data_IF_099437000737
#
_entry.id   IF_099437000737
#
_cell.length_a   1.000
_cell.length_b   1.000
_cell.length_c   1.000
_cell.angle_alpha   90.00
_cell.angle_beta   90.00
_cell.angle_gamma   90.00
#
_symmetry.space_group_name_H-M   'P 1'
#
loop_
_entity.id
_entity.type
_entity.pdbx_description
1 polymer ?
#
# COMPACT_ATOMS: atom_id res chain seq x y z
N UNK A 1 -55.56 -33.95 21.60
CA UNK A 1 -55.42 -32.66 23.32
C UNK A 1 -53.85 -32.19 22.48
N UNK A 2 -53.77 -31.19 21.58
CA UNK A 2 -52.52 -30.45 21.18
C UNK A 2 -51.83 -29.59 22.51
N UNK A 3 -50.43 -29.40 22.76
CA UNK A 3 -49.87 -28.20 23.38
C UNK A 3 -49.60 -27.84 22.08
N UNK A 4 -49.88 -25.84 22.36
CA UNK A 4 -49.70 -24.95 21.46
C UNK A 4 -47.48 -24.54 21.61
N UNK A 5 -47.25 -24.82 20.35
CA UNK A 5 -45.87 -24.75 20.18
C UNK A 5 -45.60 -22.71 20.36
N UNK A 6 -44.72 -22.80 21.18
CA UNK A 6 -44.28 -21.19 21.59
C UNK A 6 -43.48 -20.53 20.63
N UNK A 7 -44.26 -19.32 19.97
CA UNK A 7 -43.68 -18.53 18.85
C UNK A 7 -43.13 -17.25 19.77
N UNK A 8 -41.47 -17.37 20.44
CA UNK A 8 -40.67 -16.37 20.85
C UNK A 8 -39.28 -16.43 20.44
N UNK A 9 -39.31 -15.86 19.35
CA UNK A 9 -37.88 -15.49 18.49
C UNK A 9 -37.86 -14.48 17.65
N UNK A 10 -39.34 -13.94 17.12
CA UNK A 10 -39.54 -12.97 16.19
C UNK A 10 -39.69 -11.29 16.33
N UNK A 11 -39.31 -10.86 17.72
CA UNK A 11 -39.72 -9.27 17.87
C UNK A 11 -38.47 -8.69 18.66
N UNK A 12 -37.11 -9.38 18.20
CA UNK A 12 -35.97 -8.29 18.81
C UNK A 12 -34.98 -8.31 17.31
N UNK A 13 -35.45 -8.94 16.63
CA UNK A 13 -34.83 -8.53 15.66
C UNK A 13 -35.59 -7.48 14.66
N UNK A 14 -36.38 -7.44 15.09
CA UNK A 14 -37.77 -6.26 14.30
C UNK A 14 -37.06 -4.99 15.10
N UNK A 15 -36.55 -4.90 16.50
CA UNK A 15 -36.76 -4.23 16.70
C UNK A 15 -35.90 -3.43 17.22
N UNK A 16 -34.23 -4.31 16.37
CA UNK A 16 -32.72 -3.08 15.67
C UNK A 16 -32.95 -2.80 14.73
N UNK A 17 -33.46 -3.72 13.75
CA UNK A 17 -33.61 -2.85 12.52
C UNK A 17 -34.17 -1.69 12.17
N UNK A 18 -35.48 -1.22 13.12
CA UNK A 18 -36.04 -0.01 13.05
C UNK A 18 -35.51 1.05 14.04
N UNK A 19 -34.59 0.44 15.12
CA UNK A 19 -33.54 1.50 15.62
C UNK A 19 -32.44 1.88 14.93
N UNK A 20 -32.10 0.80 14.08
CA UNK A 20 -31.15 1.58 13.14
C UNK A 20 -31.38 2.46 11.98
N UNK A 21 -32.82 1.76 11.60
CA UNK A 21 -33.27 3.24 10.40
C UNK A 21 -33.44 4.28 11.09
N UNK A 22 -34.25 4.11 12.47
CA UNK A 22 -34.71 5.65 12.86
C UNK A 22 -32.98 6.55 13.64
N UNK A 23 -32.26 5.91 13.64
CA UNK A 23 -30.95 6.35 13.74
C UNK A 23 -30.12 6.84 12.19
N UNK A 24 -30.32 6.70 11.31
CA UNK A 24 -30.06 6.63 9.76
C UNK A 24 -31.20 7.92 9.50
N UNK A 25 -32.06 7.93 10.09
CA UNK A 25 -33.51 9.40 10.21
C UNK A 25 -33.21 10.62 10.81
N UNK A 26 -31.88 10.36 11.65
CA UNK A 26 -31.34 11.43 12.31
C UNK A 26 -30.38 12.04 12.49
N UNK A 27 -29.44 11.69 10.95
CA UNK A 27 -28.33 12.27 10.42
C UNK A 27 -28.90 12.42 8.92
N UNK A 28 -29.71 12.95 8.55
CA UNK A 28 -29.65 12.94 7.03
C UNK A 28 -28.64 13.47 6.10
N UNK A 29 -27.52 14.34 6.78
CA UNK A 29 -26.67 15.09 6.19
C UNK A 29 -25.39 14.20 5.41
N UNK A 30 -24.96 13.11 6.04
CA UNK A 30 -24.05 11.92 6.28
C UNK A 30 -23.80 11.38 5.23
N UNK A 31 -24.98 10.68 4.88
CA UNK A 31 -24.63 9.59 3.05
C UNK A 31 -25.48 10.20 2.32
N UNK A 32 -25.61 12.46 2.31
CA UNK A 32 -25.91 12.60 0.95
C UNK A 32 -25.06 13.45 0.60
N UNK A 33 -23.67 13.89 1.26
CA UNK A 33 -22.34 13.78 1.13
C UNK A 33 -21.57 12.25 0.55
N UNK A 34 -22.33 11.70 -0.29
CA UNK A 34 -21.71 10.68 -0.76
C UNK A 34 -20.98 10.55 -1.53
N UNK A 35 -19.63 9.79 -1.19
CA UNK A 35 -18.44 9.56 -2.12
C UNK A 35 -18.96 9.13 -3.28
N UNK A 36 -20.25 8.26 -3.36
CA UNK A 36 -21.15 7.90 -4.60
C UNK A 36 -21.54 8.61 -5.33
N UNK A 37 -22.23 9.69 -4.91
CA UNK A 37 -22.43 10.74 -6.15
C UNK A 37 -21.73 11.38 -6.78
N UNK A 38 -20.19 11.41 -5.94
CA UNK A 38 -18.78 12.43 -6.72
C UNK A 38 -18.21 11.40 -7.47
N UNK A 39 -18.31 10.02 -7.18
CA UNK A 39 -17.73 8.83 -7.78
C UNK A 39 -18.59 8.64 -9.14
N UNK A 40 -19.46 8.84 -9.30
CA UNK A 40 -20.80 9.02 -9.88
C UNK A 40 -20.63 9.96 -11.24
N UNK A 41 -20.48 10.98 -10.79
CA UNK A 41 -20.11 12.74 -11.67
C UNK A 41 -18.72 12.52 -11.97
N UNK A 42 -17.48 11.69 -11.26
CA UNK A 42 -16.44 11.93 -12.23
C UNK A 42 -16.25 10.64 -12.94
N UNK A 43 -17.36 9.46 -13.19
CA UNK A 43 -17.05 8.22 -13.83
C UNK A 43 -16.56 7.00 -13.08
N UNK A 44 -16.07 7.48 -12.07
CA UNK A 44 -15.25 6.63 -11.67
C UNK A 44 -16.10 5.80 -9.87
N UNK A 45 -15.63 4.05 -10.05
CA UNK A 45 -15.66 3.48 -8.52
C UNK A 45 -15.50 4.48 -7.39
N UNK A 46 -16.56 4.38 -6.82
CA UNK A 46 -16.47 4.44 -5.24
C UNK A 46 -15.27 4.03 -4.70
N UNK A 47 -14.90 2.57 -4.87
CA UNK A 47 -13.50 1.96 -4.27
C UNK A 47 -12.31 3.00 -4.74
N UNK A 48 -12.44 3.52 -6.48
CA UNK A 48 -11.18 4.01 -6.54
C UNK A 48 -10.99 5.09 -5.83
N UNK A 49 -12.47 5.94 -5.78
CA UNK A 49 -12.18 7.43 -4.82
C UNK A 49 -11.69 7.26 -3.20
N UNK A 50 -12.42 6.18 -2.87
CA UNK A 50 -11.81 5.87 -1.58
C UNK A 50 -10.27 5.71 -1.37
N UNK A 51 -9.82 5.10 -2.77
CA UNK A 51 -8.50 4.53 -2.31
C UNK A 51 -7.59 5.90 -2.79
N UNK A 52 -8.15 6.69 -3.93
CA UNK A 52 -7.37 8.07 -3.99
C UNK A 52 -7.48 8.57 -2.97
N UNK A 53 -8.45 8.87 -2.69
CA UNK A 53 -8.92 9.92 -0.83
C UNK A 53 -7.47 9.27 0.35
N UNK A 54 -7.62 8.03 0.52
CA UNK A 54 -7.12 7.65 1.41
C UNK A 54 -5.12 7.93 1.22
N UNK A 55 -4.84 7.83 -0.21
CA UNK A 55 -3.64 8.30 -0.35
C UNK A 55 -2.94 9.85 -0.43
N UNK A 56 -3.75 10.56 -0.75
CA UNK A 56 -4.03 11.95 -0.15
C UNK A 56 -4.07 11.85 0.97
N UNK A 57 -4.93 11.47 1.89
CA UNK A 57 -4.39 11.58 3.00
C UNK A 57 -3.17 11.37 3.83
N UNK A 58 -2.44 10.42 3.16
CA UNK A 58 -0.50 10.23 3.41
C UNK A 58 -0.13 11.72 4.01
N UNK A 59 -0.85 12.75 2.84
CA UNK A 59 0.47 13.75 3.48
C UNK A 59 -0.27 14.71 4.58
N UNK A 60 -1.23 14.96 5.03
CA UNK A 60 -1.62 15.50 6.10
C UNK A 60 -1.43 14.77 7.44
N UNK A 61 -1.19 13.26 7.29
CA UNK A 61 -1.06 12.76 8.31
C UNK A 61 0.75 12.54 8.11
N UNK A 62 1.60 12.93 7.46
CA UNK A 62 3.09 13.02 7.72
C UNK A 62 3.11 14.68 8.37
N UNK A 63 2.35 15.39 7.71
CA UNK A 63 2.77 16.57 8.68
C UNK A 63 2.10 16.48 10.08
N UNK A 64 1.44 15.93 10.23
CA UNK A 64 0.72 15.83 11.60
C UNK A 64 2.30 14.85 12.33
N UNK A 65 2.73 13.95 11.73
CA UNK A 65 4.03 13.47 12.36
C UNK A 65 4.85 14.24 12.63
N UNK A 66 5.39 15.00 11.60
CA UNK A 66 6.44 15.93 11.24
C UNK A 66 6.08 16.50 12.40
N UNK A 67 5.14 17.83 12.97
CA UNK A 67 4.88 18.27 13.59
C UNK A 67 5.13 18.16 14.83
N UNK A 68 4.26 16.89 15.45
CA UNK A 68 3.52 17.10 16.67
C UNK A 68 4.66 15.29 17.05
N UNK A 69 5.05 14.34 16.35
CA UNK A 69 5.42 12.67 16.72
C UNK A 69 6.67 12.76 16.79
N UNK A 70 7.29 13.58 15.75
CA UNK A 70 9.22 13.22 15.32
C UNK A 70 10.25 13.54 16.26
N UNK A 71 10.11 14.02 17.38
CA UNK A 71 10.77 13.94 18.77
C UNK A 71 10.05 13.28 19.66
N UNK A 72 8.89 12.59 19.76
CA UNK A 72 8.49 11.34 20.19
C UNK A 72 8.71 10.19 20.71
N UNK A 73 7.93 9.62 21.42
CA UNK A 73 8.88 7.96 21.93
C UNK A 73 8.34 7.06 21.23
N UNK A 74 9.00 6.34 20.67
CA UNK A 74 9.58 5.48 19.44
C UNK A 74 7.59 4.88 19.36
N UNK A 75 7.06 4.45 20.89
CA UNK A 75 5.81 3.80 21.12
C UNK A 75 4.60 4.26 20.79
N UNK A 76 4.24 5.97 20.95
CA UNK A 76 3.66 7.25 20.33
C UNK A 76 3.91 6.98 18.93
N UNK A 77 4.54 6.90 18.27
CA UNK A 77 4.88 6.45 17.01
C UNK A 77 4.56 5.21 15.98
N UNK A 78 5.05 4.64 16.78
CA UNK A 78 4.12 3.24 16.21
C UNK A 78 2.88 3.22 16.36
N UNK A 79 2.41 3.33 17.59
CA UNK A 79 0.88 3.61 18.02
C UNK A 79 0.11 4.47 17.07
N UNK A 80 0.67 5.41 16.16
CA UNK A 80 -0.50 6.45 15.28
C UNK A 80 0.12 5.85 13.95
N UNK A 81 0.86 5.39 13.75
CA UNK A 81 1.15 4.43 12.37
C UNK A 81 0.37 3.43 12.29
N UNK A 82 -0.21 2.59 13.37
CA UNK A 82 -1.06 1.52 13.07
C UNK A 82 -2.47 1.90 13.85
N UNK A 83 -2.85 2.75 14.23
CA UNK A 83 -4.75 3.50 14.42
C UNK A 83 -4.69 4.30 13.50
N UNK A 84 -3.97 4.78 12.23
CA UNK A 84 -3.73 5.39 11.09
C UNK A 84 -4.42 4.26 9.97
N UNK A 85 -3.51 3.60 9.72
CA UNK A 85 -3.24 2.24 8.89
C UNK A 85 -4.42 1.47 9.00
N UNK A 86 -4.97 1.50 10.24
CA UNK A 86 -5.82 0.43 10.99
C UNK A 86 -6.94 1.01 10.32
N UNK A 87 -7.63 2.26 10.46
CA UNK A 87 -8.53 3.48 10.18
C UNK A 87 -8.56 3.33 8.91
N UNK A 88 -7.48 3.96 7.69
CA UNK A 88 -7.42 3.77 6.52
C UNK A 88 -8.01 2.35 6.05
N UNK A 89 -7.53 0.97 6.55
CA UNK A 89 -8.14 -0.23 5.86
C UNK A 89 -9.39 -0.07 6.22
N UNK A 90 -9.78 0.00 7.10
CA UNK A 90 -11.52 0.13 7.56
C UNK A 90 -11.91 0.68 6.59
N UNK A 91 -11.39 1.86 6.39
CA UNK A 91 -12.40 3.23 5.40
C UNK A 91 -12.69 2.73 4.11
N UNK A 92 -11.28 1.73 3.96
CA UNK A 92 -11.19 1.07 2.70
C UNK A 92 -12.20 0.03 2.06
N UNK A 93 -11.86 -0.79 3.16
CA UNK A 93 -12.11 -2.38 2.85
C UNK A 93 -13.74 -2.97 3.84
N UNK A 94 -13.84 -1.90 5.06
CA UNK A 94 -14.83 -1.83 6.20
C UNK A 94 -14.33 -3.07 6.95
N UNK A 95 -15.54 -4.04 7.13
CA UNK A 95 -15.24 -5.36 8.15
C UNK A 95 -13.59 -6.23 7.45
N UNK A 96 -13.58 -6.20 6.49
CA UNK A 96 -12.44 -6.88 5.78
C UNK A 96 -11.03 -6.54 6.25
N UNK A 97 -11.00 -6.18 6.70
CA UNK A 97 -9.53 -5.20 7.36
C UNK A 97 -8.99 -6.05 8.00
N UNK A 98 -10.07 -7.15 8.77
CA UNK A 98 -9.52 -8.27 9.96
C UNK A 98 -8.18 -9.10 9.27
N UNK A 99 -8.40 -9.37 7.51
CA UNK A 99 -7.60 -10.13 6.72
C UNK A 99 -6.31 -9.80 7.53
N UNK A 100 -5.79 -8.65 6.99
CA UNK A 100 -4.52 -8.58 7.55
C UNK A 100 -4.26 -8.29 9.23
N UNK A 101 -5.31 -7.74 9.50
CA UNK A 101 -4.88 -7.43 10.79
C UNK A 101 -4.44 -9.50 11.86
N UNK A 102 -4.92 -9.99 11.53
CA UNK A 102 -4.97 -11.59 11.41
C UNK A 102 -3.19 -12.29 11.22
N UNK A 103 -3.45 -11.56 9.80
CA UNK A 103 -1.78 -12.13 9.32
C UNK A 103 -0.30 -11.28 9.66
N UNK A 104 -1.12 -10.23 10.46
CA UNK A 104 0.20 -9.30 11.16
C UNK A 104 0.45 -9.92 12.78
N UNK A 105 -0.80 -10.32 13.26
CA UNK A 105 -0.67 -10.93 14.76
C UNK A 105 0.13 -12.41 14.65
N UNK A 106 -0.33 -13.19 13.35
CA UNK A 106 0.39 -14.83 13.02
C UNK A 106 1.13 -14.74 12.87
N UNK A 107 1.83 -13.75 12.19
CA UNK A 107 3.62 -13.21 11.78
C UNK A 107 4.35 -13.14 13.03
N UNK A 108 3.64 -12.03 13.85
CA UNK A 108 4.27 -11.91 15.02
C UNK A 108 4.38 -12.90 15.91
N UNK A 109 3.29 -14.10 15.74
CA UNK A 109 3.54 -15.29 16.61
C UNK A 109 4.58 -16.30 16.23
N UNK A 110 4.37 -16.11 14.76
CA UNK A 110 5.65 -17.05 14.25
C UNK A 110 7.05 -16.62 14.63
N UNK A 111 7.28 -15.49 14.29
CA UNK A 111 8.49 -15.13 14.91
C UNK A 111 8.66 -14.90 16.14
N UNK A 112 7.90 -15.11 17.15
CA UNK A 112 8.34 -15.22 18.49
C UNK A 112 8.31 -16.64 19.14
N UNK A 113 7.70 -17.81 18.04
CA UNK A 113 7.74 -19.00 18.74
C UNK A 113 8.13 -19.96 18.00
N UNK A 114 8.45 -19.60 17.09
CA UNK A 114 9.56 -20.43 15.89
C UNK A 114 11.15 -19.77 16.13
N UNK A 115 10.99 -18.37 16.56
CA UNK A 115 12.49 -17.81 16.28
C UNK A 115 13.27 -17.80 15.04
N UNK A 116 14.35 -17.92 14.85
CA UNK A 116 15.57 -17.71 13.76
C UNK A 116 15.49 -19.09 13.50
N UNK A 117 14.50 -19.72 12.53
CA UNK A 117 15.18 -20.91 12.29
C UNK A 117 14.16 -21.32 10.77
N UNK A 118 15.07 -21.48 10.22
CA UNK A 118 14.86 -22.14 8.58
C UNK A 118 13.31 -22.69 8.52
N UNK A 119 13.13 -23.32 9.60
CA UNK A 119 11.41 -23.78 9.57
C UNK A 119 10.09 -22.43 9.52
N UNK A 120 10.63 -21.56 10.55
CA UNK A 120 9.80 -20.28 10.38
C UNK A 120 9.96 -19.76 9.05
N UNK A 121 10.72 -19.07 8.18
CA UNK A 121 10.85 -19.06 7.04
C UNK A 121 9.78 -19.60 5.98
N UNK A 122 10.23 -20.80 6.29
CA UNK A 122 8.99 -21.62 5.42
C UNK A 122 7.44 -21.60 5.49
N UNK A 123 7.78 -21.97 7.00
CA UNK A 123 6.23 -21.71 7.31
C UNK A 123 5.51 -20.07 6.86
N UNK A 124 6.20 -19.33 7.31
CA UNK A 124 5.71 -18.10 7.04
C UNK A 124 5.36 -17.51 5.26
N UNK A 125 6.50 -18.30 4.43
CA UNK A 125 5.98 -18.40 3.10
C UNK A 125 4.84 -19.17 2.61
N UNK A 126 4.74 -20.37 3.32
CA UNK A 126 3.46 -20.83 2.90
C UNK A 126 2.38 -20.30 3.13
N UNK A 127 2.34 -20.08 4.79
CA UNK A 127 1.39 -19.36 5.14
C UNK A 127 0.59 -18.21 4.43
N UNK A 128 1.57 -17.25 4.43
CA UNK A 128 0.90 -15.98 3.86
C UNK A 128 0.88 -16.13 2.52
N UNK A 129 1.89 -16.87 1.60
CA UNK A 129 1.62 -17.22 0.01
C UNK A 129 -0.29 -18.19 0.09
N UNK A 130 -0.16 -19.06 0.96
CA UNK A 130 -1.91 -19.60 0.83
C UNK A 130 -2.76 -18.95 1.04
N UNK A 131 -2.91 -17.89 2.35
CA UNK A 131 -3.80 -16.77 2.88
C UNK A 131 -4.16 -15.50 1.44
N UNK A 132 -2.97 -15.68 0.71
CA UNK A 132 -3.17 -14.53 -0.27
C UNK A 132 -3.71 -15.40 -1.48
N UNK A 133 -3.24 -15.98 -1.74
CA UNK A 133 -3.93 -17.04 -2.88
C UNK A 133 -5.22 -17.70 -2.81
N UNK A 134 -5.80 -18.12 -1.57
CA UNK A 134 -7.07 -18.04 -1.19
C UNK A 134 -7.86 -16.83 -1.09
N UNK A 135 -7.70 -15.93 -0.64
CA UNK A 135 -8.05 -14.63 -1.10
C UNK A 135 -8.58 -14.19 -2.33
N UNK A 136 -7.40 -14.50 -3.00
CA UNK A 136 -8.09 -13.97 -4.73
C UNK A 136 -9.04 -15.09 -5.05
N UNK A 137 -8.73 -16.28 -5.08
CA UNK A 137 -10.21 -17.16 -5.60
C UNK A 137 -11.49 -16.97 -4.48
N UNK A 138 -11.02 -16.50 -3.32
CA UNK A 138 -12.80 -16.29 -2.82
C UNK A 138 -13.25 -14.82 -3.30
N UNK A 139 -12.42 -14.28 -3.57
CA UNK A 139 -12.76 -12.66 -3.95
C UNK A 139 -12.67 -12.79 -5.58
N UNK A 140 -12.32 -13.36 -6.28
CA UNK A 140 -12.30 -13.36 -7.90
C UNK A 140 -13.74 -13.07 -8.01
N UNK A 141 -14.29 -11.92 -9.04
CA UNK A 141 -15.25 -11.56 -9.62
C UNK A 141 -14.67 -11.10 -10.76
N UNK A 142 -15.64 -11.63 -11.88
CA UNK A 142 -15.09 -11.14 -13.49
C UNK A 142 -14.78 -9.85 -14.12
N UNK A 143 -14.87 -9.14 -12.74
CA UNK A 143 -14.61 -7.76 -13.10
C UNK A 143 -13.48 -7.45 -12.37
N UNK A 144 -12.53 -6.03 -12.92
CA UNK A 144 -11.68 -5.51 -11.66
C UNK A 144 -12.10 -4.85 -10.92
N UNK A 145 -11.95 -5.13 -9.59
CA UNK A 145 -12.06 -4.29 -8.69
C UNK A 145 -10.87 -4.36 -7.47
N UNK A 146 -11.15 -3.14 -6.88
CA UNK A 146 -10.28 -2.87 -5.64
C UNK A 146 -11.10 -3.57 -4.17
N UNK A 147 -10.00 -4.89 -3.90
CA UNK A 147 -10.54 -5.68 -2.72
C UNK A 147 -9.47 -5.33 -1.85
N UNK A 148 -9.61 -6.08 -0.48
CA UNK A 148 -8.69 -6.24 0.04
C UNK A 148 -7.70 -7.06 0.29
N UNK A 149 -7.37 -7.24 -0.77
CA UNK A 149 -6.43 -8.54 -1.63
C UNK A 149 -5.62 -7.36 -2.44
N UNK A 150 -5.36 -6.50 -2.45
CA UNK A 150 -4.69 -5.46 -3.04
C UNK A 150 -3.72 -5.28 -2.22
N UNK A 151 -4.02 -4.28 -0.86
CA UNK A 151 -3.02 -4.14 -0.14
C UNK A 151 -2.58 -5.30 0.12
N UNK A 152 -3.11 -6.31 0.53
CA UNK A 152 -2.77 -7.59 1.03
C UNK A 152 -1.44 -8.02 0.20
N UNK A 153 -1.61 -8.31 -1.11
CA UNK A 153 -0.05 -8.41 -1.71
C UNK A 153 0.91 -7.43 -1.33
N UNK A 154 0.71 -6.41 -0.89
CA UNK A 154 2.27 -5.30 0.08
C UNK A 154 2.34 -6.32 1.05
N UNK A 155 1.70 -6.35 1.73
CA UNK A 155 1.79 -6.70 3.17
C UNK A 155 2.18 -8.07 2.97
N UNK A 156 1.61 -8.98 2.45
CA UNK A 156 2.57 -10.42 2.05
C UNK A 156 3.95 -10.31 1.91
N UNK A 157 4.09 -9.65 0.87
CA UNK A 157 5.71 -9.40 0.69
C UNK A 157 6.43 -8.76 2.08
N UNK A 158 6.08 -7.53 2.67
CA UNK A 158 6.44 -7.05 3.90
C UNK A 158 6.71 -8.17 5.08
N UNK A 159 5.62 -9.21 5.04
CA UNK A 159 5.55 -10.34 6.59
C UNK A 159 6.62 -11.72 5.90
N UNK A 160 6.98 -11.90 4.78
CA UNK A 160 7.80 -12.46 4.19
C UNK A 160 9.38 -11.83 4.31
N UNK A 161 9.33 -10.83 3.93
CA UNK A 161 10.82 -10.20 3.96
C UNK A 161 11.23 -9.87 5.50
N UNK A 162 10.37 -9.61 6.41
CA UNK A 162 10.52 -9.70 7.76
C UNK A 162 10.84 -11.06 8.41
N UNK A 163 10.79 -12.02 8.07
CA UNK A 163 10.33 -13.08 8.81
C UNK A 163 12.26 -13.70 8.33
N UNK A 164 12.36 -13.05 6.87
CA UNK A 164 13.93 -13.35 5.99
C UNK A 164 14.94 -12.80 7.23
N UNK A 165 14.97 -11.21 6.99
CA UNK A 165 15.55 -10.33 7.54
C UNK A 165 15.37 -10.79 9.12
N UNK A 166 14.90 -11.18 9.91
CA UNK A 166 15.12 -11.79 11.10
C UNK A 166 15.72 -12.56 11.33
N UNK A 167 15.34 -14.07 10.63
CA UNK A 167 16.60 -14.76 10.34
C UNK A 167 17.83 -14.85 10.07
N UNK A 168 18.44 -14.11 8.87
CA UNK A 168 19.47 -13.33 8.56
C UNK A 168 20.10 -12.57 10.36
N UNK A 169 19.22 -11.91 10.82
CA UNK A 169 19.66 -11.65 12.01
C UNK A 169 20.43 -11.83 13.08
N UNK A 170 20.21 -13.42 12.74
CA UNK A 170 20.84 -14.64 13.85
C UNK A 170 22.70 -14.86 13.60
N UNK A 171 22.41 -14.76 12.31
CA UNK A 171 23.56 -15.26 11.44
C UNK A 171 24.64 -14.21 11.98
N UNK A 172 26.47 -14.70 12.33
CA UNK A 172 27.19 -14.20 12.40
C UNK A 172 27.58 -13.23 10.63
N UNK A 173 28.17 -11.57 11.14
CA UNK A 173 28.04 -10.64 10.07
C UNK A 173 28.75 -11.39 8.75
N UNK A 174 30.21 -11.87 8.97
CA UNK A 174 30.97 -12.18 7.87
C UNK A 174 30.10 -13.22 7.01
N UNK A 175 29.22 -14.08 6.98
CA UNK A 175 28.64 -14.96 6.71
C UNK A 175 27.23 -14.42 5.38
N UNK A 176 27.03 -12.97 5.68
CA UNK A 176 26.09 -12.70 5.22
C UNK A 176 26.29 -11.79 4.38
N UNK A 177 25.89 -11.43 2.84
CA UNK A 177 26.07 -10.60 1.86
C UNK A 177 25.84 -9.15 2.36
N UNK A 178 26.60 -7.85 1.95
CA UNK A 178 26.35 -6.78 2.33
C UNK A 178 25.19 -6.21 1.82
N UNK A 179 24.30 -6.57 1.61
CA UNK A 179 22.71 -6.62 1.19
C UNK A 179 21.86 -7.12 2.46
N UNK A 180 21.96 -8.51 2.79
CA UNK A 180 21.59 -9.21 3.74
C UNK A 180 21.67 -8.58 5.17
N UNK A 181 23.43 -7.89 5.37
CA UNK A 181 23.90 -7.20 6.70
C UNK A 181 23.03 -5.88 6.79
N UNK A 182 22.68 -5.17 5.66
CA UNK A 182 21.81 -3.97 5.60
C UNK A 182 20.46 -4.07 6.11
N UNK A 183 19.81 -5.21 5.55
CA UNK A 183 18.24 -5.59 6.23
C UNK A 183 18.33 -6.70 6.93
N UNK A 184 19.27 -6.93 7.85
CA UNK A 184 19.22 -8.07 9.14
C UNK A 184 18.88 -7.23 10.64
N UNK A 185 17.52 -8.30 10.78
CA UNK A 185 17.40 -7.28 12.15
C UNK A 185 17.84 -8.12 13.25
N UNK A 186 18.68 -7.64 14.25
CA UNK A 186 18.92 -8.41 15.65
C UNK A 186 18.13 -8.53 16.75
N UNK A 187 17.16 -7.23 17.04
CA UNK A 187 16.31 -7.44 18.00
C UNK A 187 14.67 -8.24 17.57
N UNK A 188 13.74 -9.16 18.55
CA UNK A 188 12.93 -9.41 18.16
C UNK A 188 11.93 -8.58 18.25
N UNK A 189 11.43 -8.63 17.33
CA UNK A 189 10.31 -7.11 16.97
C UNK A 189 9.46 -7.28 17.79
N UNK A 190 8.53 -6.29 18.24
CA UNK A 190 7.24 -6.28 19.34
C UNK A 190 6.04 -6.25 18.18
N UNK A 191 5.09 -6.87 19.11
CA UNK A 191 3.25 -6.95 18.14
C UNK A 191 3.02 -5.40 17.66
N UNK A 192 3.56 -4.50 18.37
CA UNK A 192 3.18 -2.91 17.98
C UNK A 192 4.23 -2.65 17.05
N UNK A 193 5.85 -2.90 16.89
CA UNK A 193 6.97 -2.79 16.21
C UNK A 193 6.11 -3.18 14.93
N UNK A 194 6.18 -4.53 14.53
CA UNK A 194 5.51 -5.60 13.33
C UNK A 194 4.21 -4.28 12.92
N UNK A 195 2.75 -3.95 13.63
CA UNK A 195 1.99 -3.56 13.23
C UNK A 195 2.12 -1.95 12.75
N UNK A 196 3.01 -1.29 13.16
CA UNK A 196 3.49 0.04 13.00
C UNK A 196 4.08 -0.32 11.21
N UNK A 197 4.95 -0.97 11.51
CA UNK A 197 5.88 -1.41 9.83
C UNK A 197 4.57 -1.82 8.88
N UNK A 198 3.59 -2.88 9.45
CA UNK A 198 2.69 -3.28 8.38
C UNK A 198 1.62 -2.01 8.44
N UNK A 199 1.25 -1.21 8.97
CA UNK A 199 -0.11 -0.13 9.10
C UNK A 199 0.27 1.20 8.44
N UNK A 200 1.99 0.76 8.60
CA UNK A 200 2.11 2.77 8.00
C UNK A 200 1.23 3.66 6.92
N UNK A 201 0.88 4.80 7.11
CA UNK A 201 0.48 5.03 6.45
C UNK A 201 0.59 5.44 5.02
N UNK A 202 1.52 5.51 4.55
CA UNK A 202 2.22 6.02 3.72
C UNK A 202 2.59 4.83 2.34
N UNK A 203 2.29 3.63 3.10
CA UNK A 203 2.72 2.62 2.20
C UNK A 203 1.84 1.13 2.42
N UNK A 204 0.74 1.40 3.35
CA UNK A 204 -0.27 0.41 3.76
C UNK A 204 -1.14 -0.29 2.01
N UNK A 205 -1.31 1.03 1.19
CA UNK A 205 -2.63 0.68 0.52
C UNK A 205 -2.02 0.09 -1.04
N UNK A 206 -0.80 0.46 -1.23
CA UNK A 206 -0.25 0.39 -2.38
C UNK A 206 0.88 0.26 -2.87
N UNK A 207 2.09 0.33 -1.44
CA UNK A 207 3.52 0.03 -1.43
C UNK A 207 3.55 1.65 -1.17
N UNK A 208 5.01 2.29 -1.17
CA UNK A 208 5.98 1.19 -1.64
C UNK A 208 6.48 -0.30 -0.40
N UNK A 209 7.59 -0.69 -0.81
CA UNK A 209 7.70 -1.50 -0.41
C UNK A 209 9.21 -1.38 0.30
N UNK A 210 9.48 -1.42 1.60
CA UNK A 210 10.80 -0.71 2.77
C UNK A 210 11.03 -2.39 3.43
N UNK A 211 12.33 -2.27 3.95
CA UNK A 211 12.49 -3.26 5.11
C UNK A 211 12.20 -2.55 6.49
N UNK A 212 12.22 -3.30 7.68
CA UNK A 212 11.48 -3.61 8.59
C UNK A 212 12.76 -2.77 9.86
N UNK A 213 14.06 -2.49 9.02
CA UNK A 213 15.20 -1.74 9.64
C UNK A 213 15.04 -0.72 8.86
N UNK A 214 15.00 -0.07 7.66
CA UNK A 214 14.60 1.02 7.35
C UNK A 214 13.48 1.85 8.09
N UNK A 215 12.37 1.13 8.47
CA UNK A 215 11.23 1.66 9.31
C UNK A 215 11.82 1.66 10.89
N UNK A 216 12.74 1.00 11.27
CA UNK A 216 12.73 1.06 12.85
C UNK A 216 13.70 2.61 12.39
N UNK A 217 15.13 2.76 11.45
CA UNK A 217 15.28 3.78 11.73
C UNK A 217 14.92 5.45 11.69
N UNK A 218 13.61 5.25 10.59
CA UNK A 218 12.17 6.28 11.02
C UNK A 218 11.92 6.55 12.11
N UNK A 219 11.69 5.50 12.60
CA UNK A 219 10.99 5.95 14.41
C UNK A 219 11.79 6.26 15.29
N UNK A 220 13.45 5.95 14.70
CA UNK A 220 14.32 6.47 15.77
C UNK A 220 14.85 7.87 15.56
N UNK A 221 14.24 8.29 14.37
CA UNK A 221 14.68 9.68 14.02
C UNK A 221 16.25 9.92 13.44
N UNK A 222 16.09 8.42 12.15
CA UNK A 222 17.49 8.59 12.28
C UNK A 222 17.63 8.56 10.43
N UNK A 223 16.69 9.18 9.98
CA UNK A 223 16.78 9.04 8.75
C UNK A 223 15.96 10.50 8.19
N UNK A 224 17.09 11.07 8.36
CA UNK A 224 17.65 12.26 8.57
C UNK A 224 19.03 12.94 7.52
N UNK A 225 19.06 14.26 7.14
CA UNK A 225 19.97 14.94 7.16
C UNK A 225 20.43 15.46 6.71
N UNK A 226 20.08 16.05 8.28
CA UNK A 226 20.57 16.83 10.00
C UNK A 226 20.49 15.74 11.03
N UNK A 227 21.68 15.19 11.72
CA UNK A 227 21.45 14.46 12.67
C UNK A 227 20.83 15.43 14.14
N UNK A 228 19.45 14.55 14.78
CA UNK A 228 18.86 15.06 15.59
C UNK A 228 17.59 16.04 15.22
N UNK A 229 17.63 16.50 13.56
CA UNK A 229 16.37 17.28 13.38
C UNK A 229 15.39 16.82 12.47
N UNK A 230 14.43 17.54 11.56
CA UNK A 230 13.45 17.25 11.31
C UNK A 230 14.18 17.23 10.09
N UNK A 231 14.17 16.21 8.91
CA UNK A 231 14.43 16.05 7.14
C UNK A 231 14.15 17.22 7.03
N UNK A 232 14.95 17.58 5.74
CA UNK A 232 14.55 18.97 4.81
C UNK A 232 13.69 18.10 3.28
N UNK A 233 12.60 17.72 3.44
CA UNK A 233 11.94 16.85 2.67
C UNK A 233 10.85 17.48 1.66
N UNK A 234 10.54 18.48 2.49
CA UNK A 234 9.17 19.24 2.07
C UNK A 234 9.27 18.95 0.39
N UNK A 235 10.41 19.75 -0.10
CA UNK A 235 10.45 20.32 -1.40
C UNK A 235 10.70 18.55 -2.45
N UNK A 236 11.43 18.14 -2.03
CA UNK A 236 11.38 16.62 -2.67
C UNK A 236 10.20 15.65 -2.72
N UNK A 237 9.29 16.15 -1.47
CA UNK A 237 8.21 15.59 -1.74
C UNK A 237 7.15 16.46 -2.70
N UNK A 238 6.98 17.54 -2.78
CA UNK A 238 6.11 18.11 -3.42
C UNK A 238 6.64 18.42 -5.11
N UNK A 239 8.01 18.03 -5.20
CA UNK A 239 8.33 17.37 -6.76
C UNK A 239 7.76 16.21 -6.87
N UNK A 240 7.53 15.25 -6.02
CA UNK A 240 7.02 14.37 -6.64
C UNK A 240 5.64 14.19 -6.08
N UNK A 241 4.73 14.96 -5.75
CA UNK A 241 3.13 14.83 -5.51
C UNK A 241 3.42 15.80 -7.18
N UNK A 242 3.61 16.65 -7.42
CA UNK A 242 3.55 17.44 -8.72
C UNK A 242 3.41 16.60 -9.82
N UNK A 243 4.74 15.65 -9.68
CA UNK A 243 4.40 14.63 -11.50
C UNK A 243 3.90 13.52 -11.06
N UNK A 244 3.11 12.85 -10.40
CA UNK A 244 2.43 12.62 -9.85
C UNK A 244 0.83 12.88 -9.78
N UNK A 245 0.71 14.30 -9.82
CA UNK A 245 -0.63 15.04 -10.25
C UNK A 245 -0.99 15.27 -11.92
N UNK A 246 0.39 15.58 -11.97
CA UNK A 246 0.70 15.44 -13.62
C UNK A 246 -0.02 13.87 -14.27
N UNK A 247 0.29 12.95 -13.85
CA UNK A 247 0.27 11.80 -14.23
C UNK A 247 -1.71 11.51 -13.99
N UNK A 248 -1.69 11.95 -12.69
CA UNK A 248 -3.24 11.57 -12.57
C UNK A 248 -4.58 12.29 -13.31
N UNK A 249 -3.97 13.87 -13.78
CA UNK A 249 -4.98 14.52 -14.97
C UNK A 249 -4.45 14.14 -15.80
N UNK A 250 -3.57 13.61 -16.13
CA UNK A 250 -3.40 13.05 -18.05
C UNK A 250 -4.41 11.69 -18.03
N UNK A 251 -4.07 10.93 -16.61
CA UNK A 251 -4.63 9.45 -16.76
C UNK A 251 -6.25 9.95 -16.83
N UNK A 252 -7.08 10.53 -15.72
CA UNK A 252 -8.20 11.28 -16.07
C UNK A 252 -8.89 11.65 -17.54
N UNK A 253 -7.77 12.34 -17.88
CA UNK A 253 -8.39 13.10 -19.10
C UNK A 253 -8.35 12.44 -20.49
N UNK A 254 -7.56 11.25 -19.94
CA UNK A 254 -7.22 10.17 -21.45
C UNK A 254 -7.87 8.98 -21.43
N UNK A 255 -8.25 8.85 -20.07
CA UNK A 255 -9.12 7.51 -19.88
C UNK A 255 -10.48 7.13 -21.08
N UNK A 256 -11.29 8.14 -21.19
CA UNK A 256 -12.55 7.99 -21.84
C UNK A 256 -12.00 8.06 -22.90
N UNK A 257 -10.87 7.59 -23.86
CA UNK A 257 -10.60 8.19 -25.13
C UNK A 257 -9.66 6.96 -25.52
N UNK A 258 -8.82 5.70 -24.35
CA UNK A 258 -8.08 4.93 -24.19
C UNK A 258 -8.70 3.54 -23.91
N UNK A 259 -9.57 3.14 -23.94
CA UNK A 259 -10.31 2.05 -23.32
C UNK A 259 -10.34 0.78 -24.05
N UNK A 260 -9.97 -0.40 -23.51
CA UNK A 260 -9.90 -1.83 -23.42
C UNK A 260 -10.75 -2.16 -24.57
N UNK A 261 -12.09 -1.50 -24.09
CA UNK A 261 -13.40 -2.03 -25.04
C UNK A 261 -13.13 -1.62 -26.33
N UNK A 262 -12.43 -0.53 -26.96
CA UNK A 262 -12.64 -0.28 -28.31
C UNK A 262 -11.41 -1.47 -29.08
N UNK A 263 -10.47 -2.51 -28.54
CA UNK A 263 -9.80 -2.59 -28.93
C UNK A 263 -10.46 -4.35 -29.69
N UNK A 264 -11.45 -4.34 -29.03
CA UNK A 264 -12.61 -5.44 -29.44
C UNK A 264 -13.64 -5.16 -30.27
N UNK A 265 -13.28 -4.03 -30.63
CA UNK A 265 -14.63 -3.57 -32.19
C UNK A 265 -13.83 -3.78 -33.09
N UNK A 266 -15.19 -4.03 -34.50
CA UNK A 266 -15.00 -4.11 -35.70
C UNK A 266 -14.13 -2.72 -36.27
N UNK A 267 -13.94 -1.52 -35.76
CA UNK A 267 -13.45 -0.24 -36.22
C UNK A 267 -11.86 -0.32 -35.65
N UNK A 268 -11.78 -0.75 -35.15
CA UNK A 268 -10.35 -1.44 -34.55
C UNK A 268 -10.05 -2.11 -35.22
N UNK A 269 -10.55 -3.30 -35.96
CA UNK A 269 -10.10 -4.42 -36.47
C UNK A 269 -10.10 -4.21 -38.14
N UNK A 270 -11.00 -3.14 -38.84
CA UNK A 270 -11.24 -2.27 -39.73
C UNK A 270 -9.73 -1.30 -40.40
N UNK A 271 -9.27 -0.74 -38.95
CA UNK A 271 -8.16 0.24 -38.79
C UNK A 271 -6.75 -0.50 -39.81
N UNK A 272 -6.04 0.47 -40.60
CA UNK A 272 -4.50 -0.08 -41.21
C UNK A 272 -3.58 -0.96 -40.44
N UNK A 273 -2.96 -1.79 -40.29
CA UNK A 273 -2.23 -2.05 -39.30
C UNK A 273 -1.51 -1.39 -38.61
N UNK A 274 -0.55 -0.11 -39.09
CA UNK A 274 -0.19 1.01 -38.42
C UNK A 274 -0.41 1.56 -37.26
N UNK A 275 -1.83 1.50 -37.79
CA UNK A 275 -2.79 2.04 -36.56
C UNK A 275 -3.10 1.18 -35.34
N UNK A 276 -3.31 0.17 -35.93
CA UNK A 276 -3.39 -0.66 -34.77
C UNK A 276 -1.68 -1.15 -33.75
N UNK A 277 -1.10 -1.29 -34.55
CA UNK A 277 0.62 -1.16 -33.84
C UNK A 277 0.25 -0.14 -32.79
N UNK A 278 0.29 0.75 -33.53
CA UNK A 278 0.16 2.41 -32.83
C UNK A 278 -0.47 2.53 -31.41
N UNK A 279 -1.89 2.20 -31.42
CA UNK A 279 -2.84 2.10 -30.48
C UNK A 279 -2.35 1.28 -29.34
N UNK A 280 -2.13 0.03 -29.59
CA UNK A 280 -1.79 -0.77 -28.90
C UNK A 280 -0.60 -0.88 -28.01
N UNK A 281 0.30 0.10 -28.52
CA UNK A 281 1.54 0.86 -27.94
C UNK A 281 1.15 1.67 -26.96
N UNK A 282 0.13 2.53 -27.27
CA UNK A 282 -0.32 3.83 -26.66
C UNK A 282 -0.95 3.22 -25.27
N UNK A 283 -2.10 2.24 -25.73
CA UNK A 283 -2.62 1.76 -24.87
C UNK A 283 -2.02 0.56 -23.90
N UNK A 284 -1.08 -0.12 -23.82
CA UNK A 284 -0.39 -0.49 -23.05
C UNK A 284 0.68 0.21 -22.12
N UNK A 285 1.26 1.42 -22.88
CA UNK A 285 1.39 2.18 -21.77
C UNK A 285 0.79 2.91 -20.73
N UNK A 286 -0.57 3.15 -20.98
CA UNK A 286 -1.79 4.09 -20.71
C UNK A 286 -2.30 2.79 -19.34
N UNK A 287 -2.53 1.32 -19.65
CA UNK A 287 -2.75 0.92 -18.68
C UNK A 287 -1.90 0.76 -17.02
N UNK A 288 -0.68 1.00 -17.34
CA UNK A 288 0.05 1.26 -16.47
C UNK A 288 0.11 2.41 -15.48
N UNK A 289 -0.46 3.89 -16.19
CA UNK A 289 -0.16 5.07 -15.41
C UNK A 289 -0.88 5.00 -14.56
N UNK A 290 -2.23 4.08 -14.47
CA UNK A 290 -2.68 4.13 -13.00
C UNK A 290 -1.82 3.96 -11.50
N UNK A 291 -0.85 2.96 -12.01
CA UNK A 291 0.02 2.47 -11.29
C UNK A 291 1.25 3.12 -10.86
N UNK A 292 1.54 3.63 -12.17
CA UNK A 292 2.68 5.18 -11.92
C UNK A 292 2.35 6.41 -10.85
N UNK A 293 0.69 6.28 -11.30
CA UNK A 293 -0.08 7.63 -10.42
C UNK A 293 0.06 7.37 -8.82
N UNK A 294 -0.16 6.39 -8.51
CA UNK A 294 -0.77 5.85 -6.90
C UNK A 294 0.96 5.95 -6.21
N UNK A 295 1.83 5.14 -7.14
CA UNK A 295 2.96 5.17 -6.90
C UNK A 295 4.04 6.58 -6.50
N UNK A 296 3.52 7.21 -7.13
CA UNK A 296 4.45 8.56 -7.27
C UNK A 296 3.87 9.28 -6.44
N UNK A 297 2.16 9.45 -6.01
CA UNK A 297 1.75 10.15 -5.09
C UNK A 297 1.87 9.80 -3.57
N UNK A 298 2.79 8.53 -3.18
CA UNK A 298 2.61 7.24 -2.31
C UNK A 298 4.40 7.32 -1.54
N UNK A 299 4.51 8.05 -2.94
CA UNK A 299 6.48 8.03 -2.54
C UNK A 299 6.54 9.62 -1.88
N UNK A 300 5.80 10.47 -2.01
CA UNK A 300 5.40 11.84 -1.90
C UNK A 300 4.95 11.57 -0.48
N UNK A 301 4.81 10.89 -0.31
CA UNK A 301 4.25 11.14 1.46
C UNK A 301 5.22 10.33 2.31
N UNK A 302 6.09 9.41 1.23
CA UNK A 302 7.02 9.05 2.53
C UNK A 302 8.37 9.85 2.64
N UNK A 303 8.64 10.24 1.68
CA UNK A 303 9.65 11.15 1.35
C UNK A 303 9.22 12.49 2.70
N UNK A 304 8.00 12.77 2.72
CA UNK A 304 7.37 13.91 3.13
C UNK A 304 7.58 13.63 4.96
N UNK A 305 7.30 12.28 4.98
CA UNK A 305 7.80 11.32 6.34
C UNK A 305 9.26 10.90 6.68
N UNK A 306 10.06 11.31 6.43
CA UNK A 306 11.60 11.10 6.02
C UNK A 306 11.92 9.18 5.22
N UNK A 307 11.09 8.95 5.26
CA UNK A 307 10.82 7.30 4.95
C UNK A 307 11.96 7.05 3.81
N UNK A 308 11.86 8.02 2.85
CA UNK A 308 12.24 8.37 1.48
C UNK A 308 13.92 8.40 1.49
N UNK A 309 14.02 8.77 3.03
CA UNK A 309 15.90 8.67 2.87
C UNK A 309 16.74 7.84 2.56
N UNK A 310 17.24 8.28 1.55
CA UNK A 310 18.80 7.11 1.24
C UNK A 310 20.17 7.68 1.55
N UNK A 311 20.78 8.47 2.27
CA UNK A 311 21.80 8.93 2.38
C UNK A 311 22.35 10.05 1.61
N UNK A 312 23.82 10.43 1.15
CA UNK A 312 24.59 11.19 0.44
C UNK A 312 24.60 10.39 -0.76
N UNK A 313 24.54 11.39 -1.62
CA UNK A 313 25.46 10.81 -3.44
C UNK A 313 27.14 11.28 -3.21
N UNK A 314 27.71 11.13 -4.13
CA UNK A 314 29.15 11.49 -4.67
C UNK A 314 29.63 12.68 -4.10
N UNK A 315 28.35 13.59 -4.53
CA UNK A 315 28.49 14.72 -4.61
C UNK A 315 28.31 15.79 -2.85
N UNK A 316 27.60 14.65 -2.13
CA UNK A 316 26.79 15.31 -1.08
C UNK A 316 25.86 15.43 -1.33
N UNK A 317 24.99 15.59 -2.46
CA UNK A 317 23.75 15.77 -2.53
C UNK A 317 22.55 14.44 -1.49
N UNK A 318 21.62 15.22 -0.80
CA UNK A 318 20.79 14.33 -0.44
C UNK A 318 19.86 13.36 -0.98
N UNK A 319 20.14 11.60 -0.71
CA UNK A 319 18.93 11.18 -1.79
C UNK A 319 17.67 11.20 -1.11
N UNK A 320 16.80 10.94 -1.50
CA UNK A 320 15.35 10.47 -1.28
C UNK A 320 15.02 9.67 -2.05
N UNK A 321 15.19 8.78 -2.35
CA UNK A 321 14.74 7.53 -3.80
C UNK A 321 14.75 5.89 -2.75
N UNK A 322 14.96 6.01 -1.31
CA UNK A 322 14.71 5.03 -0.55
C UNK A 322 13.14 4.25 -1.22
N UNK A 323 12.01 4.80 -1.43
CA UNK A 323 11.09 4.24 -1.20
C UNK A 323 10.43 4.72 -2.53
N UNK A 324 11.17 4.90 -3.99
CA UNK A 324 11.07 5.07 -5.33
C UNK A 324 10.62 3.63 -5.32
N UNK A 325 9.49 3.68 -6.64
CA UNK A 325 8.93 2.15 -7.29
C UNK A 325 9.11 2.64 -8.35
N UNK A 326 9.49 3.92 -9.04
CA UNK A 326 8.85 4.25 -10.26
C UNK A 326 10.38 5.26 -10.66
N UNK A 327 11.13 4.69 -11.65
CA UNK A 327 12.11 5.81 -12.47
C UNK A 327 11.29 6.43 -13.75
N UNK A 328 10.71 7.32 -13.58
CA UNK A 328 9.57 7.75 -14.68
C UNK A 328 10.61 8.32 -15.85
N UNK A 329 11.35 9.13 -15.45
CA UNK A 329 12.55 9.27 -17.54
C UNK A 329 13.17 8.05 -18.02
N UNK A 330 13.28 7.25 -17.11
CA UNK A 330 13.67 5.85 -17.55
C UNK A 330 12.56 5.12 -18.62
N UNK A 331 11.43 4.94 -17.84
CA UNK A 331 10.24 3.84 -17.71
C UNK A 331 9.86 4.98 -19.17
N UNK A 332 9.86 6.12 -19.20
CA UNK A 332 9.42 6.78 -20.59
C UNK A 332 10.17 6.89 -22.07
N UNK A 333 11.41 6.68 -21.50
CA UNK A 333 12.78 7.03 -23.06
C UNK A 333 13.03 5.54 -23.60
N UNK A 334 13.13 4.65 -22.46
CA UNK A 334 13.55 3.36 -22.84
C UNK A 334 12.52 3.00 -23.75
N UNK A 335 13.66 2.15 -25.10
CA UNK A 335 13.52 1.43 -26.01
C UNK A 335 13.43 -0.30 -26.04
N UNK A 336 14.11 -0.50 -25.04
CA UNK A 336 14.08 -1.94 -24.11
C UNK A 336 13.23 -2.17 -23.64
N UNK A 337 12.89 -3.25 -23.49
CA UNK A 337 11.85 -4.18 -22.67
C UNK A 337 12.85 -3.93 -20.99
N UNK A 338 13.91 -4.44 -20.95
CA UNK A 338 15.03 -4.78 -19.56
C UNK A 338 15.02 -3.35 -19.17
N UNK A 339 14.57 -1.85 -19.64
CA UNK A 339 14.81 -0.72 -19.13
C UNK A 339 13.19 -0.46 -18.38
N UNK A 340 12.15 -0.82 -19.37
CA UNK A 340 11.15 -1.08 -18.78
C UNK A 340 10.74 -1.75 -17.37
N UNK A 341 11.18 -3.37 -17.20
CA UNK A 341 11.64 -3.97 -16.28
C UNK A 341 12.56 -3.62 -15.07
N UNK A 342 13.87 -2.48 -15.52
CA UNK A 342 14.52 -1.57 -14.18
C UNK A 342 13.93 -0.51 -13.96
N UNK A 343 12.81 -0.19 -15.01
CA UNK A 343 12.59 1.50 -14.01
C UNK A 343 10.58 1.49 -13.87
N UNK A 344 10.40 0.43 -13.37
CA UNK A 344 8.78 -0.22 -13.32
C UNK A 344 8.57 -1.25 -11.78
N UNK A 345 7.84 -0.67 -10.91
CA UNK A 345 8.07 -1.89 -9.59
C UNK A 345 9.12 -2.08 -9.32
N UNK A 346 10.37 -1.08 -9.12
CA UNK A 346 11.93 -1.58 -8.44
C UNK A 346 11.94 -1.98 -7.22
N UNK A 347 10.71 -1.94 -6.55
CA UNK A 347 10.81 -2.15 -5.02
C UNK A 347 10.62 -4.15 -5.41
N UNK A 348 9.72 -4.50 -5.57
CA UNK A 348 9.06 -6.18 -5.89
C UNK A 348 10.25 -6.58 -6.61
N UNK A 349 10.96 -6.00 -7.76
CA UNK A 349 12.33 -6.40 -8.47
C UNK A 349 13.24 -6.75 -7.55
N UNK A 350 13.51 -5.57 -6.85
CA UNK A 350 14.20 -5.70 -5.25
C UNK A 350 14.25 -6.49 -4.70
N UNK A 351 12.53 -6.98 -4.54
CA UNK A 351 12.39 -8.13 -2.84
C UNK A 351 12.97 -9.16 -3.88
N UNK A 352 12.22 -9.81 -5.12
CA UNK A 352 12.15 -10.92 -5.81
C UNK A 352 14.05 -11.37 -6.10
N UNK A 353 14.51 -10.54 -6.34
CA UNK A 353 15.90 -10.53 -6.43
C UNK A 353 17.10 -10.64 -5.18
N UNK A 354 16.40 -10.95 -4.26
CA UNK A 354 17.00 -11.02 -2.91
C UNK A 354 16.95 -12.56 -2.39
#
# INVERSE_FOLDING_TARGET
RGAPAVKMASTADGDMGETLEQMRGLWPGVEDLSLNKLATSLGASEQALRLIFSIFLGYPLALFYRHYLFYKDSYLIHLFHTFTGLSIAYFNFGHQFYHSLLCVVLQFLILRLMGRTVTAVITTLCFQMAYLLAGYYYTATGDYDIKWTMPHCVLTLKLIGLCIDYYDGGKDGNSLTSEQQKYAIRGVPSLLEVAGFSYFYGAFLVGPQFSMNHYMKLVRGQLTDIPGKMPNSTIPALKRLSLGLVYLVGYTLLSPHITDDYLLTEDYDNRPFWFRCMYMLIWGKFVLYKYVTCWLVTEGVCILSGLGFNGFDENGTVRWDACANMKVWLFETTPRFNGTIASFNINTNAWVAR
#
